data_IF_527277329433
#
_entry.id   IF_527277329433
#
_cell.length_a   1.000
_cell.length_b   1.000
_cell.length_c   1.000
_cell.angle_alpha   90.00
_cell.angle_beta   90.00
_cell.angle_gamma   90.00
#
_symmetry.space_group_name_H-M   'P 1'
#
loop_
_entity.id
_entity.type
_entity.pdbx_description
1 polymer ?
#
# COMPACT_ATOMS: atom_id res chain seq x y z
N UNK A 1 -8.67 66.93 55.54
CA UNK A 1 -9.36 66.23 55.07
C UNK A 1 -10.53 66.20 53.65
N UNK A 2 -9.99 66.00 52.56
CA UNK A 2 -10.05 65.46 51.16
C UNK A 2 -9.80 65.19 50.49
N UNK A 3 -10.44 64.14 50.00
CA UNK A 3 -11.14 63.59 48.88
C UNK A 3 -10.37 63.23 47.78
N UNK A 4 -10.34 62.03 47.61
CA UNK A 4 -9.40 60.82 46.56
C UNK A 4 -10.02 60.72 45.12
N UNK A 5 -11.17 61.76 44.79
CA UNK A 5 -11.35 61.88 43.56
C UNK A 5 -11.32 62.97 42.87
N UNK A 6 -10.26 62.84 42.05
CA UNK A 6 -10.01 62.82 40.61
C UNK A 6 -8.88 62.11 39.79
N UNK A 7 -8.49 60.91 40.31
CA UNK A 7 -7.59 60.32 39.12
C UNK A 7 -8.26 59.11 38.47
N UNK A 8 -9.32 59.06 38.08
CA UNK A 8 -10.17 57.59 37.93
C UNK A 8 -10.59 57.95 36.41
N UNK A 9 -9.93 58.85 35.26
CA UNK A 9 -10.57 58.99 33.71
C UNK A 9 -8.97 59.35 32.60
N UNK A 10 -8.10 58.14 33.24
CA UNK A 10 -7.05 57.80 32.69
C UNK A 10 -6.61 56.66 32.05
N UNK A 11 -8.00 55.38 32.54
CA UNK A 11 -7.78 54.22 32.16
C UNK A 11 -9.29 53.39 31.47
N UNK A 12 -9.27 54.50 30.65
CA UNK A 12 -9.98 54.10 29.05
C UNK A 12 -9.67 54.80 27.98
N UNK A 13 -9.34 53.68 26.88
CA UNK A 13 -8.81 53.91 26.03
C UNK A 13 -7.06 53.48 25.95
N UNK A 14 -6.63 52.44 26.00
CA UNK A 14 -5.74 51.59 25.41
C UNK A 14 -6.56 50.18 25.54
N UNK A 15 -7.60 49.57 25.14
CA UNK A 15 -7.68 48.63 24.99
C UNK A 15 -7.61 48.22 23.03
N UNK A 16 -6.48 48.54 22.75
CA UNK A 16 -6.44 48.37 21.38
C UNK A 16 -6.32 46.39 21.58
N UNK A 17 -7.34 45.61 20.89
CA UNK A 17 -7.44 44.90 20.77
C UNK A 17 -6.14 44.23 20.00
N UNK A 18 -5.11 43.89 21.19
CA UNK A 18 -4.36 43.29 20.43
C UNK A 18 -5.11 41.93 19.88
N UNK A 19 -5.37 42.19 18.37
CA UNK A 19 -5.10 40.67 17.73
C UNK A 19 -3.89 40.13 17.95
N UNK A 20 -4.59 38.94 18.47
CA UNK A 20 -3.58 38.24 18.20
C UNK A 20 -4.17 37.64 16.70
N UNK A 21 -2.85 38.16 15.63
CA UNK A 21 -2.90 37.58 14.54
C UNK A 21 -2.33 36.08 14.80
N UNK A 22 -3.17 35.58 14.81
CA UNK A 22 -2.96 33.96 14.37
C UNK A 22 -2.60 34.11 13.52
N UNK A 23 -1.62 34.44 12.77
CA UNK A 23 -0.38 33.61 11.73
C UNK A 23 -0.45 32.13 11.89
N UNK A 24 -1.82 31.57 11.53
CA UNK A 24 -1.88 30.22 11.22
C UNK A 24 -0.62 29.36 9.82
N UNK A 25 0.79 29.72 10.46
CA UNK A 25 1.66 29.10 10.07
C UNK A 25 1.39 27.60 9.78
N UNK A 26 0.74 27.82 8.69
CA UNK A 26 0.53 26.36 8.11
C UNK A 26 1.60 25.40 8.50
N UNK A 27 2.18 24.80 9.57
CA UNK A 27 3.04 24.57 10.38
C UNK A 27 2.99 22.95 9.74
N UNK A 28 3.87 22.50 8.71
CA UNK A 28 3.85 21.36 8.16
C UNK A 28 4.63 20.49 8.85
N UNK A 29 4.60 18.83 8.87
CA UNK A 29 5.22 18.18 9.30
C UNK A 29 6.86 18.35 8.79
N UNK A 30 7.92 17.45 9.58
CA UNK A 30 9.12 17.33 9.13
C UNK A 30 9.08 16.68 7.83
N UNK A 31 9.62 17.15 7.01
CA UNK A 31 10.21 16.86 4.93
C UNK A 31 8.92 17.18 4.30
N UNK A 32 7.75 17.88 4.83
CA UNK A 32 6.67 18.41 4.09
C UNK A 32 6.80 20.10 4.21
N UNK A 33 6.37 20.40 2.63
CA UNK A 33 5.93 21.66 2.75
C UNK A 33 4.31 22.03 2.49
N UNK A 34 3.91 22.94 2.64
CA UNK A 34 2.48 24.07 2.39
C UNK A 34 2.41 23.98 0.94
N UNK A 35 1.73 23.28 0.48
CA UNK A 35 1.14 23.32 -0.97
C UNK A 35 0.05 24.14 -1.43
N UNK A 36 -0.07 25.65 -1.63
CA UNK A 36 -1.60 26.11 -2.39
C UNK A 36 -2.29 25.43 -3.33
N UNK A 37 -1.36 24.41 -4.21
CA UNK A 37 -1.74 23.69 -4.90
C UNK A 37 -1.07 22.41 -5.45
N UNK A 38 -1.71 21.86 -4.22
CA UNK A 38 -1.09 20.65 -4.09
C UNK A 38 -1.01 18.91 -5.26
N UNK A 39 -0.82 18.17 -5.44
CA UNK A 39 -0.37 17.37 -6.30
C UNK A 39 -0.96 16.01 -6.30
N UNK A 40 -0.83 14.97 -6.41
CA UNK A 40 -0.39 13.67 -6.42
C UNK A 40 0.68 13.58 -5.36
N UNK A 41 0.56 12.67 -4.45
CA UNK A 41 2.08 12.58 -3.60
C UNK A 41 2.50 11.25 -3.74
N UNK A 42 3.60 11.08 -3.85
CA UNK A 42 4.61 9.84 -3.77
C UNK A 42 3.92 9.10 -2.15
N UNK A 43 3.78 7.80 -2.34
CA UNK A 43 4.20 7.28 -0.95
C UNK A 43 5.11 5.92 -1.32
N UNK A 44 5.15 5.02 0.01
CA UNK A 44 5.96 3.81 0.10
C UNK A 44 5.37 2.68 -0.84
N UNK A 45 4.45 2.85 -0.98
CA UNK A 45 3.47 1.95 -2.11
C UNK A 45 3.40 1.76 -3.19
N UNK A 46 3.28 3.69 -3.59
CA UNK A 46 3.36 4.28 -4.65
C UNK A 46 4.45 5.17 -5.29
N UNK A 47 5.64 4.69 -4.99
CA UNK A 47 6.65 5.83 -5.25
C UNK A 47 6.97 6.57 -6.46
N UNK A 48 6.06 6.25 -7.44
CA UNK A 48 5.97 7.00 -8.82
C UNK A 48 4.80 7.07 -9.57
N UNK A 49 3.32 7.86 -8.43
CA UNK A 49 2.59 7.25 -9.26
C UNK A 49 2.18 8.81 -10.57
N UNK A 50 1.21 7.73 -10.75
CA UNK A 50 1.37 9.01 -12.60
C UNK A 50 -0.14 10.16 -12.05
N UNK A 51 0.34 11.03 -12.29
CA UNK A 51 -0.17 12.47 -11.60
C UNK A 51 -0.68 13.79 -12.92
N UNK A 52 -1.91 14.14 -12.84
CA UNK A 52 -2.73 14.99 -13.53
C UNK A 52 -1.99 16.23 -13.07
N UNK A 53 -1.53 17.06 -14.02
CA UNK A 53 -1.44 18.46 -14.04
C UNK A 53 -2.52 19.70 -13.30
N UNK A 54 -3.45 18.90 -13.27
CA UNK A 54 -4.90 19.17 -12.07
C UNK A 54 -4.26 20.23 -10.78
N UNK A 55 -4.80 21.37 -10.00
CA UNK A 55 -4.13 21.46 -9.07
C UNK A 55 -5.27 20.94 -7.72
N UNK A 56 -4.95 20.54 -7.26
CA UNK A 56 -5.46 19.73 -5.88
C UNK A 56 -6.22 20.67 -4.60
N UNK A 57 -6.52 20.33 -3.72
CA UNK A 57 -6.76 21.13 -2.66
C UNK A 57 -5.51 21.70 -1.99
N UNK A 58 -5.48 22.75 -1.34
CA UNK A 58 -3.99 23.04 -0.23
C UNK A 58 -3.91 22.25 0.74
N UNK A 59 -2.79 21.94 0.95
CA UNK A 59 -2.37 20.81 2.04
C UNK A 59 -1.02 20.95 2.32
N UNK A 60 -0.21 20.44 3.66
CA UNK A 60 1.07 20.31 3.61
C UNK A 60 1.00 18.78 2.92
N UNK A 61 2.29 18.71 2.26
CA UNK A 61 2.71 17.55 1.02
C UNK A 61 4.56 17.12 1.40
N UNK A 62 4.92 15.92 1.08
CA UNK A 62 5.94 15.57 1.17
C UNK A 62 6.82 16.23 -0.15
N UNK A 63 7.97 16.99 0.58
CA UNK A 63 8.99 17.67 -0.15
C UNK A 63 9.63 16.83 -1.31
N UNK A 64 9.76 17.18 -2.71
CA UNK A 64 10.77 16.08 -3.43
C UNK A 64 11.58 15.22 -2.97
N UNK A 65 12.02 14.34 -3.05
CA UNK A 65 12.30 13.18 -2.42
C UNK A 65 12.27 12.36 -1.70
N UNK A 66 11.06 12.72 -0.99
CA UNK A 66 10.39 11.90 0.37
C UNK A 66 9.36 11.42 -0.14
N UNK A 67 8.52 10.79 0.30
CA UNK A 67 7.07 9.90 0.19
C UNK A 67 6.67 9.87 1.52
N UNK A 68 5.42 9.57 1.94
CA UNK A 68 4.81 9.06 2.34
C UNK A 68 4.83 7.73 3.09
N UNK A 69 4.75 7.36 4.61
CA UNK A 69 4.59 6.09 5.15
C UNK A 69 3.37 5.72 5.63
N UNK A 70 3.04 4.84 5.69
CA UNK A 70 1.76 4.15 6.54
C UNK A 70 1.39 4.79 8.10
N UNK A 71 2.38 5.61 8.68
CA UNK A 71 2.02 6.35 9.76
C UNK A 71 2.14 7.46 9.48
N UNK A 72 2.13 8.02 7.95
CA UNK A 72 1.75 9.64 7.36
C UNK A 72 2.88 10.44 7.84
N UNK A 73 3.92 10.19 7.81
CA UNK A 73 5.68 10.80 7.92
C UNK A 73 5.84 10.84 6.82
N UNK A 74 6.11 11.74 6.39
CA UNK A 74 7.22 11.98 4.73
C UNK A 74 8.90 11.37 5.22
N UNK A 75 8.68 10.55 4.47
CA UNK A 75 10.29 9.31 4.88
C UNK A 75 11.14 9.80 3.27
N UNK A 76 12.48 9.26 3.72
CA UNK A 76 13.31 9.21 2.78
C UNK A 76 12.55 7.58 1.61
N UNK A 77 12.61 7.52 0.68
CA UNK A 77 12.30 6.52 -0.11
C UNK A 77 13.23 4.65 0.31
N UNK A 78 14.09 5.51 0.68
CA UNK A 78 15.19 4.17 0.92
C UNK A 78 14.71 3.77 2.78
N UNK A 79 13.76 4.57 3.58
CA UNK A 79 13.22 4.13 4.81
C UNK A 79 12.05 3.47 4.71
N UNK A 80 11.56 3.91 3.45
CA UNK A 80 10.43 3.03 2.87
C UNK A 80 10.89 1.29 3.89
N UNK A 81 12.06 0.62 3.50
CA UNK A 81 12.77 -0.40 4.08
C UNK A 81 11.73 -1.11 5.19
N UNK A 82 11.49 0.56 6.57
CA UNK A 82 10.65 0.57 7.79
C UNK A 82 9.07 0.15 7.45
N UNK A 83 8.50 -0.16 6.65
CA UNK A 83 7.47 -0.85 6.58
C UNK A 83 7.09 -2.01 7.03
N UNK A 84 5.83 -1.60 8.37
CA UNK A 84 5.40 -2.81 9.08
C UNK A 84 5.18 -3.90 7.70
N UNK A 85 5.78 -4.53 7.12
CA UNK A 85 4.72 -5.92 6.59
C UNK A 85 4.36 -6.63 7.58
N UNK A 86 3.23 -6.84 6.61
CA UNK A 86 2.34 -8.40 7.55
C UNK A 86 3.25 -9.62 8.02
N UNK A 87 2.34 -10.45 9.26
CA UNK A 87 3.43 -11.74 8.97
C UNK A 87 4.08 -12.20 7.85
N UNK A 88 4.73 -12.96 8.24
CA UNK A 88 5.20 -13.67 6.70
C UNK A 88 5.93 -13.02 5.65
N UNK A 89 5.28 -11.29 6.03
CA UNK A 89 5.81 -10.82 4.62
C UNK A 89 7.30 -10.25 4.70
N UNK A 90 7.80 -9.49 3.82
CA UNK A 90 9.34 -8.96 3.61
C UNK A 90 9.26 -7.61 2.80
N UNK A 91 9.76 -6.33 2.89
CA UNK A 91 10.06 -5.59 2.15
C UNK A 91 10.48 -5.58 1.25
N UNK A 92 9.89 -5.68 -0.38
CA UNK A 92 11.37 -5.52 -1.52
C UNK A 92 10.93 -3.78 -2.39
N UNK A 93 12.32 -3.74 -2.61
CA UNK A 93 12.11 -2.55 -3.71
C UNK A 93 11.34 -2.74 -4.97
N UNK A 94 11.41 -4.10 -5.15
CA UNK A 94 11.58 -4.68 -6.81
C UNK A 94 10.37 -5.90 -6.10
N UNK A 95 9.03 -6.39 -5.81
CA UNK A 95 8.12 -6.87 -5.12
C UNK A 95 7.22 -7.39 -6.48
N UNK A 96 6.88 -6.57 -7.99
CA UNK A 96 5.88 -7.16 -8.04
C UNK A 96 5.67 -8.46 -8.82
N UNK A 97 7.22 -9.48 -8.90
CA UNK A 97 6.92 -10.87 -9.10
C UNK A 97 6.87 -11.17 -7.59
N UNK A 98 6.26 -12.27 -7.47
CA UNK A 98 6.05 -12.89 -6.14
C UNK A 98 5.52 -14.26 -6.25
N UNK A 99 5.80 -15.45 -5.87
CA UNK A 99 4.98 -16.88 -5.87
C UNK A 99 3.58 -16.78 -5.53
N UNK A 100 2.50 -17.64 -5.79
CA UNK A 100 1.29 -17.62 -5.14
C UNK A 100 1.09 -18.70 -5.08
N UNK A 101 -0.25 -19.41 -4.41
CA UNK A 101 -0.72 -21.19 -4.06
C UNK A 101 -0.70 -21.40 -5.28
N UNK A 102 -1.38 -20.48 -6.46
CA UNK A 102 -1.79 -21.29 -7.56
C UNK A 102 -0.51 -21.12 -8.69
N UNK A 103 0.60 -20.53 -8.58
CA UNK A 103 1.54 -20.37 -9.63
C UNK A 103 2.63 -20.22 -8.37
N UNK A 104 3.42 -21.14 -7.94
CA UNK A 104 4.77 -21.44 -7.28
C UNK A 104 6.28 -21.23 -8.18
N UNK A 105 5.91 -21.31 -9.07
CA UNK A 105 7.10 -20.62 -10.11
C UNK A 105 7.11 -19.66 -10.90
N UNK A 106 6.73 -18.45 -10.55
CA UNK A 106 6.03 -17.73 -11.89
C UNK A 106 7.34 -16.88 -12.47
N UNK A 107 7.19 -16.80 -13.89
CA UNK A 107 8.40 -16.30 -14.53
C UNK A 107 8.68 -14.95 -14.32
N UNK A 108 9.72 -14.71 -13.65
CA UNK A 108 9.88 -12.76 -13.10
C UNK A 108 11.14 -12.04 -14.55
N UNK A 109 11.29 -12.80 -15.75
CA UNK A 109 12.47 -12.05 -16.30
C UNK A 109 11.75 -11.01 -16.95
N UNK A 110 10.99 -10.60 -16.82
CA UNK A 110 10.09 -9.47 -17.76
C UNK A 110 9.43 -8.10 -17.25
N UNK A 111 9.97 -8.42 -15.79
CA UNK A 111 9.06 -7.18 -14.47
C UNK A 111 9.79 -5.82 -14.64
N UNK A 112 9.21 -4.73 -15.02
CA UNK A 112 9.58 -3.83 -14.72
C UNK A 112 9.12 -3.12 -13.43
N UNK A 113 10.28 -3.25 -12.24
CA UNK A 113 10.29 -2.46 -11.33
C UNK A 113 9.54 -1.05 -11.31
N UNK A 114 8.19 -1.39 -10.78
CA UNK A 114 7.27 0.06 -10.75
C UNK A 114 7.26 0.85 -9.70
N UNK A 115 7.05 -0.45 -8.29
CA UNK A 115 7.31 0.47 -6.79
C UNK A 115 7.55 -0.78 -6.30
N UNK A 116 7.91 -0.65 -4.92
CA UNK A 116 8.01 -1.28 -3.44
C UNK A 116 6.65 -1.79 -2.88
N UNK A 117 6.99 -3.15 -2.65
CA UNK A 117 5.72 -3.80 -2.03
C UNK A 117 6.17 -4.69 -0.50
N UNK A 118 5.11 -4.95 0.12
CA UNK A 118 5.45 -6.66 0.84
C UNK A 118 5.27 -7.53 0.05
N UNK A 119 6.29 -8.55 0.23
CA UNK A 119 6.38 -9.82 -0.39
C UNK A 119 6.11 -10.98 0.28
N UNK A 120 5.75 -11.74 0.16
CA UNK A 120 6.01 -13.15 0.66
C UNK A 120 7.65 -13.81 1.09
N UNK A 121 7.74 -13.66 2.52
CA UNK A 121 9.42 -14.41 2.74
C UNK A 121 9.27 -15.68 1.76
N UNK A 122 10.81 -16.12 1.71
CA UNK A 122 11.47 -17.38 0.92
C UNK A 122 10.49 -18.80 1.59
N UNK A 123 10.11 -19.52 1.03
CA UNK A 123 9.96 -20.65 1.18
C UNK A 123 8.00 -19.99 1.38
N UNK A 124 7.24 -18.91 1.30
CA UNK A 124 5.98 -18.94 1.87
C UNK A 124 5.36 -18.43 0.28
N UNK A 125 4.16 -18.72 0.25
CA UNK A 125 3.12 -18.53 -1.06
C UNK A 125 1.95 -18.07 -0.81
N UNK A 126 1.75 -16.49 -1.29
CA UNK A 126 0.49 -15.65 -1.27
C UNK A 126 -0.83 -16.70 -1.68
N UNK A 127 -1.52 -16.71 -0.49
CA UNK A 127 -3.22 -17.31 -1.18
C UNK A 127 -4.21 -16.36 -1.56
N UNK A 128 -5.29 -17.11 -1.85
CA UNK A 128 -6.25 -16.16 -2.20
C UNK A 128 -6.91 -15.26 -1.31
N UNK A 129 -6.49 -15.03 -0.30
CA UNK A 129 -7.30 -14.04 1.01
C UNK A 129 -5.99 -13.04 1.15
N UNK A 130 -4.59 -13.32 0.30
CA UNK A 130 -3.79 -12.28 0.47
C UNK A 130 -2.81 -12.95 1.77
N UNK A 131 -2.82 -14.07 2.61
CA UNK A 131 -1.54 -13.83 3.57
C UNK A 131 -0.68 -14.79 2.78
N UNK A 132 0.59 -14.80 3.55
CA UNK A 132 1.52 -15.71 2.76
C UNK A 132 1.33 -16.96 3.96
N UNK A 133 1.66 -17.90 3.59
CA UNK A 133 1.27 -19.53 3.79
C UNK A 133 2.10 -20.33 3.40
N UNK A 134 2.50 -21.27 4.52
CA UNK A 134 3.28 -22.29 3.73
C UNK A 134 2.53 -23.21 2.69
N UNK A 135 3.29 -23.50 1.83
CA UNK A 135 3.00 -24.60 0.61
C UNK A 135 1.80 -26.05 1.46
N UNK A 136 1.91 -26.49 1.94
CA UNK A 136 1.17 -27.19 2.52
C UNK A 136 -0.31 -26.80 3.11
N UNK A 137 -0.57 -25.69 3.43
CA UNK A 137 -1.82 -24.55 3.74
C UNK A 137 -2.25 -24.17 2.37
N UNK A 138 -1.33 -24.04 0.80
CA UNK A 138 -2.05 -24.00 -0.04
C UNK A 138 -2.86 -25.34 -0.65
N UNK A 139 -2.83 -26.43 -0.51
CA UNK A 139 -3.16 -28.16 -0.64
C UNK A 139 -5.21 -27.40 -0.97
N UNK A 140 -5.76 -27.04 -0.33
CA UNK A 140 -7.15 -26.71 -0.44
C UNK A 140 -7.16 -25.47 -1.41
N UNK A 141 -6.66 -24.68 -1.83
CA UNK A 141 -6.81 -23.97 -2.96
C UNK A 141 -6.32 -24.38 -4.19
N UNK A 142 -5.14 -25.79 -4.02
CA UNK A 142 -4.25 -26.63 -5.06
C UNK A 142 -5.38 -27.61 -5.63
N UNK A 143 -6.01 -27.84 -4.90
CA UNK A 143 -6.86 -29.09 -5.03
C UNK A 143 -8.33 -28.69 -5.95
N UNK A 144 -8.62 -28.27 -7.10
CA UNK A 144 -9.70 -28.10 -7.75
C UNK A 144 -10.68 -29.16 -7.88
N UNK A 145 -9.77 -30.59 -7.80
CA UNK A 145 -10.50 -32.04 -7.98
C UNK A 145 -11.24 -32.22 -6.64
N UNK A 146 -11.26 -31.77 -5.65
CA UNK A 146 -11.62 -32.37 -4.32
C UNK A 146 -12.94 -32.30 -4.59
N UNK A 147 -13.86 -31.13 -4.80
CA UNK A 147 -15.14 -31.07 -5.09
C UNK A 147 -15.57 -30.99 -6.23
N UNK A 148 -14.61 -31.38 -7.42
CA UNK A 148 -15.49 -31.78 -8.87
C UNK A 148 -15.56 -33.20 -9.45
N UNK A 149 -16.38 -33.80 -9.88
CA UNK A 149 -16.90 -34.98 -10.30
C UNK A 149 -16.79 -35.22 -11.60
N UNK A 150 -15.95 -35.58 -12.60
CA UNK A 150 -16.73 -36.02 -13.82
C UNK A 150 -16.90 -36.30 -14.44
N UNK A 151 -17.62 -36.44 -15.04
CA UNK A 151 -18.67 -37.68 -15.86
C UNK A 151 -18.03 -38.63 -16.98
N UNK A 152 -18.66 -39.55 -17.13
CA UNK A 152 -18.16 -40.93 -18.28
C UNK A 152 -16.92 -41.31 -18.42
N UNK A 153 -16.23 -41.89 -16.74
CA UNK A 153 -14.70 -42.50 -16.63
C UNK A 153 -13.88 -41.55 -17.02
N UNK A 154 -14.11 -40.17 -17.12
CA UNK A 154 -13.24 -39.22 -17.12
C UNK A 154 -12.24 -39.09 -15.61
N UNK A 155 -10.78 -38.66 -15.74
CA UNK A 155 -10.78 -38.11 -15.04
C UNK A 155 -10.27 -36.53 -14.58
N UNK A 156 -10.70 -36.49 -13.57
CA UNK A 156 -10.06 -35.24 -13.08
C UNK A 156 -8.91 -35.00 -12.70
N UNK A 157 -8.32 -33.65 -13.59
CA UNK A 157 -6.69 -33.08 -13.40
C UNK A 157 -6.77 -31.26 -12.43
N UNK A 158 -6.32 -31.26 -12.02
CA UNK A 158 -6.17 -30.06 -11.25
C UNK A 158 -5.34 -29.17 -12.17
N UNK A 159 -5.62 -28.71 -13.21
CA UNK A 159 -5.42 -27.92 -14.21
C UNK A 159 -4.40 -26.53 -14.42
N UNK A 160 -3.36 -26.50 -13.89
CA UNK A 160 -2.47 -24.63 -13.90
C UNK A 160 -2.48 -24.25 -15.48
N UNK A 161 -3.35 -23.14 -15.92
CA UNK A 161 -2.89 -22.60 -16.72
C UNK A 161 -1.98 -21.44 -16.79
N UNK A 162 -1.19 -21.64 -17.42
CA UNK A 162 0.15 -20.39 -17.76
C UNK A 162 -1.09 -18.59 -16.79
N UNK A 163 -0.77 -18.37 -16.31
CA UNK A 163 -1.31 -17.25 -15.29
C UNK A 163 -0.90 -15.89 -16.53
N UNK A 164 -1.73 -15.53 -16.88
CA UNK A 164 -1.32 -14.26 -17.95
C UNK A 164 -2.05 -13.15 -17.04
N UNK A 165 -2.92 -13.39 -15.88
CA UNK A 165 -2.96 -11.76 -14.90
C UNK A 165 -3.70 -12.37 -13.89
N UNK A 166 -3.02 -12.23 -12.49
CA UNK A 166 -3.38 -12.26 -10.97
C UNK A 166 -5.23 -11.80 -11.10
N UNK A 167 -5.43 -12.65 -9.73
CA UNK A 167 -5.81 -13.37 -8.98
C UNK A 167 -5.79 -14.90 -10.18
N UNK A 168 -4.68 -15.68 -10.33
CA UNK A 168 -4.35 -17.02 -10.39
C UNK A 168 -5.22 -18.05 -9.67
N UNK A 169 -5.82 -19.06 -10.58
CA UNK A 169 -6.53 -20.20 -9.44
C UNK A 169 -6.28 -21.48 -10.61
N UNK A 170 -6.04 -22.86 -9.55
CA UNK A 170 -6.52 -23.79 -10.43
C UNK A 170 -7.52 -24.22 -10.81
N UNK A 171 -7.99 -24.72 -12.04
CA UNK A 171 -9.56 -25.43 -11.86
C UNK A 171 -9.11 -26.96 -12.65
N UNK A 172 -10.41 -27.43 -12.17
CA UNK A 172 -10.78 -28.71 -12.42
C UNK A 172 -10.99 -29.18 -13.59
N UNK A 173 -10.53 -29.79 -14.31
CA UNK A 173 -10.47 -30.20 -15.63
C UNK A 173 -10.81 -31.84 -16.28
N UNK A 174 -11.93 -32.15 -16.82
CA UNK A 174 -12.02 -33.94 -16.89
C UNK A 174 -11.31 -34.10 -18.51
N UNK A 175 -10.56 -34.83 -18.21
CA UNK A 175 -9.58 -35.11 -19.68
C UNK A 175 -10.19 -36.91 -19.42
N UNK A 176 -9.50 -37.45 -20.69
CA UNK A 176 -9.67 -38.75 -21.17
C UNK A 176 -8.47 -39.62 -20.61
N UNK A 177 -8.56 -40.71 -20.02
CA UNK A 177 -7.49 -41.44 -19.03
C UNK A 177 -6.07 -41.64 -20.08
N UNK A 178 -6.52 -41.54 -21.25
CA UNK A 178 -5.14 -41.61 -22.30
C UNK A 178 -4.37 -40.12 -22.60
N UNK A 179 -5.06 -39.26 -21.79
CA UNK A 179 -4.17 -38.03 -21.63
C UNK A 179 -2.96 -37.81 -20.96
N UNK A 180 -2.96 -38.90 -19.66
CA UNK A 180 -2.31 -38.70 -18.37
C UNK A 180 -0.94 -39.21 -19.13
N UNK A 181 0.52 -38.42 -19.47
CA UNK A 181 1.54 -38.88 -19.60
C UNK A 181 2.22 -39.04 -18.56
N UNK A 182 2.66 -40.72 -18.50
CA UNK A 182 3.78 -41.09 -17.23
C UNK A 182 4.97 -40.28 -17.20
#
# INVERSE_FOLDING_TARGET
MASTVQISLFLAISLSCALAVSTNSTQCGDNEAYKPCSRCEETCHEPNPTCTAACGPPKCQCVVGFVRNDQGMCVSIQSCGNQTCSDNETWKKCGECEPTCAELDPDCSDKLCLHGKCVCKPGTYRNSKGLCVDLRQCSAENDACASFVCLDGKVCVNYRRKCQKPPCFVEPKCINHRCLKN
#
